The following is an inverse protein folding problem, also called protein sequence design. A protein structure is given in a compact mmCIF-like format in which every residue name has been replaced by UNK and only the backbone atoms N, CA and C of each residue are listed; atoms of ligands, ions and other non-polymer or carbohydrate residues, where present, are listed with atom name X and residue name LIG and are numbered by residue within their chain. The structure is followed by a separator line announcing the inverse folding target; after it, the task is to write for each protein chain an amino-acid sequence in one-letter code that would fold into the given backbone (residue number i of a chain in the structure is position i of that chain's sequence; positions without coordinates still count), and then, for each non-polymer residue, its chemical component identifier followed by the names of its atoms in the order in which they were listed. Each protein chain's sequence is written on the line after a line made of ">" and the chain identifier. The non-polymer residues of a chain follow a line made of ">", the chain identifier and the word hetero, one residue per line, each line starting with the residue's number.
data_IF_648135761246
#
_entry.id   IF_648135761246
#
_cell.length_a   1.000
_cell.length_b   1.000
_cell.length_c   1.000
_cell.angle_alpha   90.00
_cell.angle_beta   90.00
_cell.angle_gamma   90.00
#
_symmetry.space_group_name_H-M   'P 1'
#
loop_
_entity.id
_entity.type
_entity.pdbx_description
1 polymer ?
#
# COMPACT_ATOMS: atom_id res chain seq x y z
N UNK A 1 19.68 10.80 -16.95
CA UNK A 1 19.36 9.62 -16.28
C UNK A 1 21.03 9.22 -16.60
N UNK A 2 22.25 8.77 -15.86
CA UNK A 2 23.30 9.11 -15.96
C UNK A 2 23.95 7.40 -16.01
N UNK A 3 23.94 6.91 -17.27
CA UNK A 3 24.75 5.86 -17.54
C UNK A 3 24.79 4.60 -16.81
N UNK A 4 23.65 4.11 -15.17
CA UNK A 4 23.50 3.55 -14.62
C UNK A 4 22.42 2.12 -15.86
N UNK A 5 23.31 0.65 -15.02
CA UNK A 5 22.42 -0.28 -15.41
C UNK A 5 21.53 -1.01 -14.74
N UNK A 6 20.40 -1.04 -15.19
CA UNK A 6 19.44 -1.66 -14.29
C UNK A 6 18.90 -2.90 -14.92
N UNK A 7 19.04 -4.18 -13.80
CA UNK A 7 18.89 -5.98 -13.83
C UNK A 7 16.83 -5.52 -13.88
N UNK A 8 16.46 -5.79 -14.70
CA UNK A 8 15.13 -5.98 -15.04
C UNK A 8 14.66 -7.36 -15.30
N UNK A 9 14.36 -8.57 -14.74
CA UNK A 9 13.54 -10.21 -15.16
C UNK A 9 13.10 -9.65 -16.10
N UNK A 10 13.26 -10.84 -16.80
CA UNK A 10 12.33 -11.38 -17.95
C UNK A 10 10.77 -11.09 -17.30
N UNK A 11 9.78 -10.59 -18.55
CA UNK A 11 8.85 -10.88 -18.30
C UNK A 11 7.93 -9.56 -17.08
N UNK A 12 9.02 -8.67 -16.60
CA UNK A 12 8.65 -7.26 -16.14
C UNK A 12 8.39 -6.09 -16.76
N UNK A 13 7.39 -5.54 -16.86
CA UNK A 13 6.84 -4.20 -17.55
C UNK A 13 7.04 -3.14 -16.28
N UNK A 14 8.09 -1.95 -16.70
CA UNK A 14 8.27 -0.97 -15.77
C UNK A 14 7.05 0.15 -16.50
N UNK A 15 6.25 1.06 -15.57
CA UNK A 15 5.58 1.79 -16.62
C UNK A 15 5.47 3.52 -15.32
N UNK A 16 6.59 3.98 -16.15
CA UNK A 16 6.72 5.65 -14.86
C UNK A 16 5.31 6.43 -16.36
N UNK A 17 4.65 6.32 -15.77
CA UNK A 17 3.17 7.33 -16.12
C UNK A 17 2.20 7.56 -14.68
N UNK A 18 1.49 8.52 -14.87
CA UNK A 18 -0.13 9.07 -13.61
C UNK A 18 -0.82 7.67 -13.75
N UNK A 19 -1.34 7.32 -12.43
CA UNK A 19 -2.30 6.59 -12.28
C UNK A 19 -3.73 6.90 -12.72
N UNK A 20 -3.93 8.05 -13.13
CA UNK A 20 -4.99 8.21 -13.59
C UNK A 20 -5.43 7.64 -15.22
N UNK A 21 -4.29 7.74 -15.79
CA UNK A 21 -4.16 6.71 -16.70
C UNK A 21 -3.95 5.18 -17.06
N UNK A 22 -4.40 4.91 -16.02
CA UNK A 22 -4.06 3.06 -15.60
C UNK A 22 -4.64 2.43 -17.00
N UNK A 23 -5.91 2.96 -17.84
CA UNK A 23 -6.27 2.07 -18.64
C UNK A 23 -5.79 1.92 -20.02
N UNK A 24 -4.54 3.34 -20.15
CA UNK A 24 -3.69 3.24 -21.26
C UNK A 24 -2.81 1.98 -21.20
N UNK A 25 -2.36 1.50 -20.19
CA UNK A 25 -1.04 0.54 -20.10
C UNK A 25 -1.62 -0.65 -19.70
N UNK A 26 -2.63 -0.65 -18.54
CA UNK A 26 -2.47 -2.17 -18.40
C UNK A 26 -4.00 -2.29 -18.91
N UNK A 27 -4.21 -3.35 -20.10
CA UNK A 27 -4.81 -4.02 -20.64
C UNK A 27 -5.68 -4.58 -19.37
N UNK A 28 -7.33 -4.93 -20.16
CA UNK A 28 -8.69 -5.45 -19.41
C UNK A 28 -8.59 -6.45 -19.36
N UNK A 29 -8.19 -6.93 -20.16
CA UNK A 29 -8.01 -8.92 -19.99
C UNK A 29 -6.38 -8.89 -19.00
N UNK A 30 -5.69 -8.49 -18.49
CA UNK A 30 -4.31 -8.45 -17.93
C UNK A 30 -5.04 -8.84 -16.16
N UNK A 31 -5.27 -9.99 -16.15
CA UNK A 31 -5.11 -10.29 -14.58
C UNK A 31 -4.09 -10.78 -13.51
N UNK A 32 -3.74 -10.15 -12.35
CA UNK A 32 -3.02 -10.33 -11.12
C UNK A 32 -3.45 -11.73 -10.25
N UNK A 33 -2.10 -11.84 -9.71
CA UNK A 33 -2.33 -12.49 -8.49
C UNK A 33 -2.39 -12.10 -7.23
N UNK A 34 -1.48 -11.05 -7.34
CA UNK A 34 -1.52 -10.01 -5.90
C UNK A 34 -0.78 -8.49 -7.10
N UNK A 35 -1.72 -7.95 -6.11
CA UNK A 35 -1.70 -6.00 -6.39
C UNK A 35 -1.21 -5.67 -5.17
N UNK A 36 -0.14 -4.89 -5.17
CA UNK A 36 0.58 -4.53 -3.97
C UNK A 36 0.10 -2.23 -4.34
N UNK A 37 -0.73 -1.54 -3.22
CA UNK A 37 -0.53 -0.55 -3.33
C UNK A 37 -0.22 0.06 -2.27
N UNK A 38 0.68 1.24 -2.66
CA UNK A 38 1.17 2.17 -1.51
C UNK A 38 1.07 3.44 -2.04
N UNK A 39 -0.45 3.80 -1.89
CA UNK A 39 -0.88 5.16 -1.80
C UNK A 39 -0.22 6.15 -1.61
N UNK A 40 0.13 7.13 -2.10
CA UNK A 40 0.31 8.69 -2.01
C UNK A 40 -0.89 9.24 -1.39
N UNK A 41 -0.75 8.46 -0.22
CA UNK A 41 -2.41 9.26 0.45
C UNK A 41 -2.15 10.83 0.95
N UNK A 42 -3.50 11.43 1.09
CA UNK A 42 -4.04 12.89 1.05
C UNK A 42 -3.32 12.70 2.25
N UNK A 43 -2.25 14.18 2.93
CA UNK A 43 -1.99 14.04 4.19
C UNK A 43 -1.81 15.89 4.60
N UNK A 44 -2.40 16.13 5.27
CA UNK A 44 -2.12 17.72 5.64
C UNK A 44 -0.57 18.71 6.01
N UNK A 45 0.03 17.45 6.37
CA UNK A 45 1.06 18.39 6.57
C UNK A 45 1.89 18.25 5.85
N UNK A 46 1.78 17.18 4.94
CA UNK A 46 2.71 16.76 3.21
C UNK A 46 2.39 18.35 2.36
N UNK A 47 0.86 18.80 2.53
CA UNK A 47 0.43 20.03 1.82
C UNK A 47 0.95 21.20 2.16
N UNK A 48 1.46 21.23 3.34
CA UNK A 48 1.75 22.36 4.15
C UNK A 48 3.17 22.55 3.53
N UNK A 49 4.02 21.46 3.37
CA UNK A 49 5.47 20.70 2.89
C UNK A 49 5.84 21.73 1.55
N UNK A 50 4.50 20.99 0.84
CA UNK A 50 4.69 21.12 -1.03
C UNK A 50 4.69 22.64 -0.50
N UNK A 51 3.29 23.19 -0.33
CA UNK A 51 2.89 25.02 -0.21
C UNK A 51 4.28 25.73 0.10
N UNK A 52 5.09 25.28 1.23
CA UNK A 52 5.83 26.29 1.62
C UNK A 52 7.35 25.59 0.62
N UNK A 53 7.70 24.72 0.15
CA UNK A 53 8.49 24.04 -0.92
C UNK A 53 7.81 23.11 -2.18
N UNK A 54 7.67 23.40 -3.37
CA UNK A 54 7.27 23.21 -4.44
C UNK A 54 8.39 21.68 -4.77
N UNK A 55 9.52 21.83 -4.55
CA UNK A 55 10.37 20.64 -4.90
C UNK A 55 10.97 19.89 -3.87
N UNK A 56 9.96 19.56 -2.22
CA UNK A 56 10.12 18.92 -1.78
C UNK A 56 8.81 18.03 -1.49
N UNK A 57 8.15 18.17 -1.92
CA UNK A 57 6.45 17.83 -2.14
C UNK A 57 6.17 16.96 -3.26
N UNK A 58 5.91 15.53 -2.55
CA UNK A 58 5.20 14.59 -4.12
C UNK A 58 3.51 15.02 -4.37
N UNK A 59 2.97 14.47 -5.37
CA UNK A 59 1.36 14.65 -5.32
C UNK A 59 1.01 13.46 -4.73
N UNK A 60 -0.22 14.25 -3.82
CA UNK A 60 -0.68 13.03 -3.52
C UNK A 60 -2.19 13.18 -3.61
N UNK A 61 -2.37 11.78 -3.43
CA UNK A 61 -4.17 11.06 -4.09
C UNK A 61 -4.66 11.23 -3.00
N UNK A 62 -6.26 11.98 -3.22
CA UNK A 62 -7.33 11.89 -2.25
C UNK A 62 -7.83 10.11 -2.25
N UNK A 63 -8.87 10.07 -1.36
CA UNK A 63 -9.75 9.01 -1.32
C UNK A 63 -10.18 8.23 -2.54
N UNK A 64 -11.34 9.32 -3.26
CA UNK A 64 -11.53 9.22 -4.23
C UNK A 64 -10.40 8.91 -5.61
N UNK A 65 -9.78 9.63 -6.42
CA UNK A 65 -8.64 9.15 -7.09
C UNK A 65 -8.15 7.88 -6.78
N UNK A 66 -7.87 7.50 -5.27
CA UNK A 66 -7.61 6.23 -5.16
C UNK A 66 -8.24 4.89 -5.61
N UNK A 67 -9.73 5.36 -5.06
CA UNK A 67 -11.29 4.65 -5.09
C UNK A 67 -11.68 4.36 -6.86
N UNK A 68 -11.03 5.37 -7.83
CA UNK A 68 -11.42 5.41 -9.04
C UNK A 68 -10.65 4.67 -9.67
N UNK A 69 -9.25 4.22 -9.33
CA UNK A 69 -8.63 2.81 -10.13
C UNK A 69 -9.70 1.90 -10.32
N UNK A 70 -9.48 0.90 -11.38
CA UNK A 70 -10.94 0.23 -11.88
C UNK A 70 -10.15 -1.42 -11.62
N UNK A 71 -9.93 -1.60 -10.15
CA UNK A 71 -8.69 -2.79 -9.94
C UNK A 71 -10.12 -3.89 -10.08
N UNK A 72 -11.07 -3.76 -9.88
CA UNK A 72 -12.13 -4.78 -10.29
C UNK A 72 -12.10 -5.59 -11.63
N UNK A 73 -11.79 -4.91 -12.71
CA UNK A 73 -11.42 -4.69 -14.02
C UNK A 73 -9.48 -6.58 -13.72
N UNK A 74 -9.34 -6.35 -12.94
CA UNK A 74 -7.76 -6.94 -13.30
C UNK A 74 -7.77 -8.34 -11.51
N UNK A 75 -8.88 -8.30 -11.84
CA UNK A 75 -9.28 -9.64 -10.35
C UNK A 75 -9.38 -11.02 -11.23
N UNK A 76 -8.90 -12.10 -10.82
CA UNK A 76 -9.49 -13.42 -10.94
C UNK A 76 -10.02 -13.83 -9.03
N UNK A 77 -10.66 -15.10 -9.25
CA UNK A 77 -10.89 -15.55 -8.14
C UNK A 77 -10.27 -15.42 -6.82
N UNK A 78 -8.74 -15.50 -6.99
CA UNK A 78 -7.81 -15.75 -6.12
C UNK A 78 -6.79 -14.73 -6.22
N UNK A 79 -7.41 -13.35 -6.86
CA UNK A 79 -5.95 -12.12 -6.52
C UNK A 79 -6.41 -11.80 -5.01
N UNK A 80 -5.05 -11.42 -4.42
CA UNK A 80 -4.98 -10.89 -3.50
C UNK A 80 -4.65 -9.46 -4.01
N UNK A 81 -5.53 -8.58 -3.29
CA UNK A 81 -5.38 -7.05 -3.41
C UNK A 81 -4.44 -6.63 -1.54
N UNK A 82 -3.46 -5.70 -1.39
CA UNK A 82 -2.74 -5.56 -0.22
C UNK A 82 -2.45 -4.27 -0.59
N UNK A 83 -3.24 -3.23 0.25
CA UNK A 83 -2.76 -1.86 0.18
C UNK A 83 -2.50 -1.09 1.98
N UNK A 84 -1.09 -0.59 1.49
CA UNK A 84 -0.61 -0.13 2.81
C UNK A 84 -1.39 1.66 3.04
N UNK A 85 -1.69 1.53 4.42
CA UNK A 85 -2.10 2.39 5.05
C UNK A 85 -1.51 3.07 6.38
N UNK A 86 -1.59 4.52 6.32
CA UNK A 86 -1.23 5.10 7.26
C UNK A 86 -2.38 4.56 8.65
N UNK A 87 -1.73 5.18 9.74
CA UNK A 87 -3.11 5.31 10.80
C UNK A 87 -4.33 6.38 10.53
N UNK A 88 -4.40 7.35 9.71
CA UNK A 88 -5.55 8.19 9.28
C UNK A 88 -6.53 7.15 9.63
N UNK A 89 -7.84 7.60 10.38
CA UNK A 89 -8.86 6.54 10.03
C UNK A 89 -9.52 7.34 8.91
N UNK A 90 -9.54 8.32 8.71
CA UNK A 90 -10.33 8.73 7.29
C UNK A 90 -9.72 7.39 5.64
N UNK A 91 -8.65 7.43 5.89
CA UNK A 91 -7.89 6.52 4.98
C UNK A 91 -7.99 4.55 5.48
N UNK A 92 -8.26 4.61 6.31
CA UNK A 92 -8.50 3.05 7.04
C UNK A 92 -10.16 2.63 6.42
N UNK A 93 -11.36 3.56 7.09
CA UNK A 93 -12.65 3.66 6.94
C UNK A 93 -12.76 3.77 5.37
N UNK A 94 -11.76 4.73 4.54
CA UNK A 94 -12.01 4.75 2.83
C UNK A 94 -11.75 2.97 2.06
N UNK A 95 -10.95 2.42 2.88
CA UNK A 95 -10.45 1.09 2.23
C UNK A 95 -11.85 0.04 2.71
N UNK A 96 -12.16 0.39 3.63
CA UNK A 96 -13.17 -1.15 4.29
C UNK A 96 -14.10 -0.89 3.87
N UNK A 97 -14.90 0.86 3.70
CA UNK A 97 -16.35 1.15 3.21
C UNK A 97 -16.34 1.34 1.82
N UNK A 98 -15.43 2.20 1.33
CA UNK A 98 -15.16 2.41 -0.37
C UNK A 98 -14.47 1.69 -1.14
N UNK A 99 -13.45 1.78 -0.61
CA UNK A 99 -12.19 0.68 -1.91
C UNK A 99 -12.73 -0.75 -2.17
N UNK A 100 -12.63 -1.00 -1.01
CA UNK A 100 -13.16 -3.06 -0.90
C UNK A 100 -14.02 -3.00 -1.64
N UNK A 101 -15.28 -2.58 -1.10
CA UNK A 101 -16.64 -2.82 -1.82
C UNK A 101 -16.66 -2.33 -3.27
N UNK A 102 -16.25 -1.38 -3.91
CA UNK A 102 -15.96 -0.87 -5.34
C UNK A 102 -14.90 -1.69 -6.16
N UNK A 103 -13.99 -1.91 -5.45
CA UNK A 103 -13.26 -3.10 -6.30
C UNK A 103 -13.92 -4.77 -6.12
N UNK A 104 -14.75 -5.14 -5.45
CA UNK A 104 -15.24 -6.69 -5.18
C UNK A 104 -14.72 -7.54 -4.60
N UNK A 105 -13.97 -6.72 -3.24
CA UNK A 105 -13.17 -7.40 -2.64
C UNK A 105 -13.94 -7.49 -1.01
N UNK A 106 -13.49 -8.90 -0.48
CA UNK A 106 -13.83 -8.72 0.91
C UNK A 106 -12.68 -8.03 2.14
N UNK A 107 -12.56 -7.68 2.93
CA UNK A 107 -11.30 -7.23 4.05
C UNK A 107 -11.14 -9.15 4.52
N UNK A 108 -10.31 -9.31 4.13
CA UNK A 108 -9.47 -10.87 4.91
C UNK A 108 -8.59 -10.79 6.13
N UNK A 109 -7.99 -10.05 6.21
CA UNK A 109 -7.05 -10.09 7.03
C UNK A 109 -6.60 -8.19 7.47
N UNK A 110 -5.66 -8.00 8.49
CA UNK A 110 -5.16 -6.66 8.67
C UNK A 110 -3.97 -7.17 9.33
N UNK A 111 -2.66 -6.48 8.65
CA UNK A 111 -1.14 -7.39 9.50
C UNK A 111 -0.96 -5.34 9.71
N UNK A 112 0.42 -5.30 10.69
CA UNK A 112 0.68 -4.30 10.96
C UNK A 112 2.13 -4.64 11.22
N UNK A 113 3.10 -3.40 10.44
CA UNK A 113 4.37 -3.10 10.20
C UNK A 113 4.84 -2.08 11.66
N UNK A 114 5.09 -2.86 12.85
CA UNK A 114 5.77 -1.89 13.85
C UNK A 114 7.33 -1.58 13.43
N UNK A 115 7.29 -0.44 13.81
CA UNK A 115 8.12 0.13 13.26
C UNK A 115 9.37 0.45 14.70
N UNK A 116 10.31 -0.05 14.94
CA UNK A 116 11.12 -0.42 16.11
C UNK A 116 12.66 -0.03 15.68
N UNK A 117 13.29 1.24 16.05
CA UNK A 117 14.67 1.63 16.56
C UNK A 117 15.68 0.16 16.82
N UNK A 118 17.03 0.29 16.44
CA UNK A 118 17.86 -0.81 16.75
C UNK A 118 18.01 -1.30 18.02
N UNK A 119 17.58 -1.09 19.02
CA UNK A 119 17.77 -1.33 20.62
C UNK A 119 16.36 -2.37 20.27
N UNK A 120 15.65 -2.16 19.47
CA UNK A 120 14.03 -3.17 19.67
C UNK A 120 13.19 -2.70 20.58
N UNK A 121 13.16 -1.11 20.33
CA UNK A 121 12.01 -0.04 21.04
C UNK A 121 11.24 -0.01 20.07
N UNK A 122 9.90 0.29 19.98
CA UNK A 122 9.13 1.48 19.13
C UNK A 122 9.30 2.65 18.82
N UNK A 123 9.52 3.55 17.82
CA UNK A 123 10.27 4.56 17.49
C UNK A 123 9.18 5.43 18.07
N UNK A 124 8.26 5.67 18.86
CA UNK A 124 7.25 6.29 19.41
C UNK A 124 6.08 5.51 20.28
N UNK A 125 5.88 5.82 21.38
CA UNK A 125 4.40 5.51 22.18
C UNK A 125 3.33 4.65 21.03
N UNK A 126 3.19 3.66 22.09
CA UNK A 126 1.80 3.24 21.20
C UNK A 126 0.78 4.56 22.07
N UNK A 127 0.03 4.98 21.34
CA UNK A 127 -0.77 6.12 21.73
C UNK A 127 -2.39 5.89 21.26
N UNK A 128 -3.70 6.43 21.68
CA UNK A 128 -4.71 6.92 20.85
C UNK A 128 -4.91 6.45 19.90
N UNK A 129 -6.08 6.56 19.15
CA UNK A 129 -6.22 6.43 17.47
C UNK A 129 -6.25 7.94 17.20
N UNK A 130 -5.83 8.61 15.98
CA UNK A 130 -5.76 9.69 15.19
C UNK A 130 -4.33 10.60 15.98
N UNK A 131 -3.58 9.89 17.00
CA UNK A 131 -2.19 10.08 16.99
C UNK A 131 -1.11 9.58 16.53
N UNK A 132 -0.01 9.60 16.14
CA UNK A 132 1.10 9.52 15.78
C UNK A 132 1.24 8.10 16.39
N UNK A 133 1.30 6.65 15.61
CA UNK A 133 1.54 5.51 15.78
C UNK A 133 3.02 4.82 15.62
N UNK A 134 3.91 3.98 16.42
CA UNK A 134 4.62 3.18 15.87
C UNK A 134 4.56 1.66 14.96
N UNK A 135 3.36 1.91 14.22
CA UNK A 135 3.34 1.38 12.98
C UNK A 135 2.41 1.77 11.89
N UNK A 136 2.68 0.86 10.42
CA UNK A 136 1.52 1.50 9.62
C UNK A 136 0.34 0.23 9.82
N UNK A 137 -0.58 0.01 8.56
CA UNK A 137 -1.41 -1.38 8.23
C UNK A 137 -1.01 -1.93 7.16
N UNK A 138 -1.45 -3.14 6.95
CA UNK A 138 -1.38 -3.54 5.71
C UNK A 138 -2.90 -4.16 5.57
N UNK A 139 -4.02 -3.79 4.84
CA UNK A 139 -5.13 -4.36 4.35
C UNK A 139 -5.17 -4.98 3.16
N UNK A 140 -5.78 -6.29 3.57
CA UNK A 140 -5.70 -7.44 2.70
C UNK A 140 -6.92 -8.29 2.01
N UNK A 141 -7.33 -7.80 1.24
CA UNK A 141 -8.33 -8.23 0.00
C UNK A 141 -8.39 -9.10 -0.92
N UNK A 142 -9.34 -10.34 -0.60
CA UNK A 142 -9.76 -11.12 -1.45
C UNK A 142 -11.34 -10.96 -2.09
N UNK A 143 -11.79 -11.32 -3.71
CA UNK A 143 -13.35 -11.59 -4.16
C UNK A 143 -13.60 -12.42 -3.41
N UNK A 144 -14.66 -11.88 -2.99
CA UNK A 144 -16.03 -12.72 -2.20
C UNK A 144 -15.89 -14.07 -2.69
N UNK A 145 -15.64 -14.86 -1.55
CA UNK A 145 -16.05 -16.33 -1.53
C UNK A 145 -14.84 -17.05 -1.92
N UNK A 146 -13.51 -16.37 -2.20
CA UNK A 146 -12.13 -17.41 -1.98
C UNK A 146 -12.06 -18.07 -1.12
N UNK A 147 -11.44 -18.79 -1.18
CA UNK A 147 -11.20 -20.40 -0.39
C UNK A 147 -9.85 -19.83 0.20
N UNK A 148 -9.00 -18.85 -0.13
CA UNK A 148 -7.55 -18.43 0.02
C UNK A 148 -7.86 -17.61 1.79
N UNK A 149 -8.90 -16.97 1.45
CA UNK A 149 -9.64 -16.36 2.68
C UNK A 149 -9.16 -17.15 4.19
N UNK A 150 -9.14 -18.20 3.55
CA UNK A 150 -9.37 -18.88 5.08
C UNK A 150 -7.66 -19.26 5.70
N UNK A 151 -6.77 -19.21 4.81
CA UNK A 151 -5.57 -19.05 4.75
C UNK A 151 -4.50 -18.31 5.35
N UNK A 152 -5.70 -17.45 4.97
CA UNK A 152 -4.72 -16.02 5.82
C UNK A 152 -5.31 -15.67 7.18
N UNK A 153 -3.65 -15.82 7.70
CA UNK A 153 -3.95 -15.21 9.35
C UNK A 153 -4.39 -13.71 9.24
N UNK A 154 -5.80 -13.32 10.46
CA UNK A 154 -6.19 -12.21 10.45
C UNK A 154 -5.67 -11.42 10.71
N UNK A 155 -4.38 -11.42 11.55
CA UNK A 155 -3.77 -10.76 12.00
C UNK A 155 -2.10 -11.04 12.29
N UNK A 156 -1.32 -10.26 11.54
CA UNK A 156 0.45 -10.64 11.57
C UNK A 156 0.95 -9.01 11.56
N UNK A 157 1.92 -9.44 12.81
CA UNK A 157 3.41 -8.07 13.27
C UNK A 157 4.16 -8.25 12.57
N UNK A 158 4.95 -7.47 11.54
CA UNK A 158 6.22 -7.39 10.76
C UNK A 158 6.70 -6.58 12.16
N UNK A 159 7.83 -6.78 12.14
CA UNK A 159 8.59 -5.76 13.11
C UNK A 159 10.04 -5.42 12.17
N UNK A 160 10.48 -4.23 12.18
CA UNK A 160 12.48 -3.62 11.36
C UNK A 160 11.69 -2.30 11.77
N UNK A 161 13.82 -2.00 11.48
CA UNK A 161 14.21 -0.76 11.46
C UNK A 161 13.62 -0.22 10.43
N UNK A 162 12.99 1.21 10.38
CA UNK A 162 12.72 2.07 9.22
C UNK A 162 13.81 2.61 8.43
N UNK A 163 13.90 2.61 7.10
CA UNK A 163 14.64 3.18 6.48
C UNK A 163 14.71 4.75 6.89
N UNK A 164 16.05 5.18 6.70
CA UNK A 164 16.08 6.66 6.76
C UNK A 164 15.38 7.27 5.56
N UNK A 165 15.10 6.83 4.55
CA UNK A 165 14.56 7.15 3.59
C UNK A 165 13.26 6.92 3.89
N UNK A 166 12.00 8.32 3.61
CA UNK A 166 10.97 8.70 4.34
C UNK A 166 10.08 7.75 3.42
N UNK A 167 9.06 7.28 3.66
CA UNK A 167 8.00 6.34 2.75
C UNK A 167 8.47 4.95 2.29
N UNK A 168 9.74 4.56 2.75
CA UNK A 168 10.24 3.39 2.61
C UNK A 168 9.67 2.24 2.93
N UNK A 169 9.21 1.44 2.59
CA UNK A 169 8.60 -0.39 3.24
C UNK A 169 9.62 -0.98 3.81
N UNK A 170 9.44 -1.74 4.15
CA UNK A 170 10.23 -2.78 5.11
C UNK A 170 10.40 -3.75 4.01
N UNK A 171 11.88 -4.15 3.55
CA UNK A 171 12.20 -4.67 2.20
C UNK A 171 11.82 -6.20 3.13
N UNK A 172 10.66 -6.96 1.64
CA UNK A 172 10.54 -8.56 2.50
C UNK A 172 12.20 -8.64 2.02
N UNK A 173 13.06 -9.21 2.48
CA UNK A 173 13.85 -10.23 2.37
C UNK A 173 13.19 -11.82 3.39
N UNK A 174 13.13 -12.42 1.98
CA UNK A 174 12.62 -14.10 2.22
C UNK A 174 14.00 -14.63 2.82
N UNK A 175 14.17 -15.02 4.22
CA UNK A 175 14.91 -16.33 4.98
C UNK A 175 15.56 -17.23 3.40
N UNK A 176 16.24 -17.18 2.57
CA UNK A 176 16.58 -18.33 1.50
C UNK A 176 17.17 -19.44 2.99
N UNK A 177 16.37 -20.38 3.60
CA UNK A 177 16.23 -21.44 4.28
C UNK A 177 16.70 -22.29 3.09
#
# INVERSE_FOLDING_TARGET
>A
MNGETYLIPPGVKFINSSVDRFTEYIMENEKFDLILLDPPWWNKYIRRVKAANAKIGYRMLTNEDIQAIPLERHLHADTFVVVWCTNAPTHIDAIKNNFFPKWGLELVATWYWIKITKGGQPVCKFNEPGKKQPYERIFIGLPAGSPLAKSVPSECFLYSVPSAIHSHKPPLYGNRN
#
